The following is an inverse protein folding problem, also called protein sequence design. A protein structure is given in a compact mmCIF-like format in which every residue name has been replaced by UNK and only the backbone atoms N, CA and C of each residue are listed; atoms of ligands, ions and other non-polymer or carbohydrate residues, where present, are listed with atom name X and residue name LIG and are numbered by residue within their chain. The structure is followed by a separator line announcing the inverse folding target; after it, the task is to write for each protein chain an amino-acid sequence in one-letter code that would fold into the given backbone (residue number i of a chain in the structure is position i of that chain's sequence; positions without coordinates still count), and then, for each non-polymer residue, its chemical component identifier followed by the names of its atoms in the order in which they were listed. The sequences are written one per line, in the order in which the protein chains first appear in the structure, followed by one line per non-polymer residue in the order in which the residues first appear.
data_IF_959967302552
#
_entry.id   IF_959967302552
#
_cell.length_a   1.000
_cell.length_b   1.000
_cell.length_c   1.000
_cell.angle_alpha   90.00
_cell.angle_beta   90.00
_cell.angle_gamma   90.00
#
_symmetry.space_group_name_H-M   'P 1'
#
loop_
_entity.id
_entity.type
_entity.pdbx_description
1 polymer ?
#
# COMPACT_ATOMS: atom_id res chain seq x y z
N UNK A 1 18.73 2.14 5.17
CA UNK A 1 18.83 1.05 4.36
C UNK A 1 18.37 2.02 2.99
N UNK A 2 19.72 2.37 1.65
CA UNK A 2 19.50 2.86 0.91
C UNK A 2 18.84 2.36 -0.32
N UNK A 3 17.69 2.97 -1.26
CA UNK A 3 17.61 2.34 -2.19
C UNK A 3 18.53 1.87 -3.63
N UNK A 4 18.23 0.48 -3.88
CA UNK A 4 19.01 -0.02 -4.96
C UNK A 4 19.36 1.12 -6.34
N UNK A 5 20.20 0.87 -6.76
CA UNK A 5 20.81 1.90 -7.92
C UNK A 5 19.28 1.93 -9.31
N UNK A 6 19.23 0.40 -9.45
CA UNK A 6 17.37 0.25 -10.31
C UNK A 6 16.46 1.11 -9.83
N UNK A 7 16.31 1.33 -8.78
CA UNK A 7 15.10 1.50 -7.70
C UNK A 7 15.19 3.29 -8.03
N UNK A 8 16.19 3.57 -7.60
CA UNK A 8 16.57 4.98 -7.98
C UNK A 8 16.40 5.48 -9.81
N UNK A 9 16.79 4.63 -10.40
CA UNK A 9 16.76 4.49 -12.56
C UNK A 9 14.86 4.94 -12.76
N UNK A 10 14.35 3.78 -11.75
CA UNK A 10 13.10 3.84 -12.10
C UNK A 10 12.24 5.08 -11.39
N UNK A 11 13.00 5.39 -10.01
CA UNK A 11 11.80 6.85 -9.86
C UNK A 11 12.28 7.87 -11.11
N UNK A 12 13.20 8.12 -11.06
CA UNK A 12 13.26 9.28 -12.37
C UNK A 12 12.44 8.95 -13.24
N UNK A 13 12.87 7.71 -13.80
CA UNK A 13 11.35 7.04 -15.07
C UNK A 13 10.35 7.75 -14.86
N UNK A 14 9.74 7.21 -13.66
CA UNK A 14 8.37 7.55 -13.07
C UNK A 14 8.18 8.64 -12.77
N UNK A 15 9.24 9.65 -12.92
CA UNK A 15 8.35 11.19 -12.30
C UNK A 15 8.28 10.38 -10.60
N UNK A 16 8.83 9.55 -10.25
CA UNK A 16 8.69 9.46 -8.84
C UNK A 16 9.84 10.05 -7.74
N UNK A 17 10.23 10.71 -8.22
CA UNK A 17 11.81 11.18 -7.25
C UNK A 17 11.82 11.17 -5.86
N UNK A 18 11.24 12.36 -6.02
CA UNK A 18 10.77 12.91 -4.24
C UNK A 18 9.51 12.44 -3.70
N UNK A 19 9.05 11.93 -4.59
CA UNK A 19 8.41 10.41 -3.25
C UNK A 19 8.99 9.30 -2.68
N UNK A 20 10.14 8.83 -4.09
CA UNK A 20 10.74 7.92 -3.13
C UNK A 20 11.99 8.82 -2.18
N UNK A 21 12.51 9.95 -2.09
CA UNK A 21 13.27 10.26 -1.26
C UNK A 21 12.47 10.77 0.27
N UNK A 22 11.27 11.36 -0.41
CA UNK A 22 10.21 11.50 1.33
C UNK A 22 10.55 9.90 1.69
N UNK A 23 10.06 8.85 1.42
CA UNK A 23 9.86 7.62 1.97
C UNK A 23 11.36 6.97 1.99
N UNK A 24 12.46 7.70 1.54
CA UNK A 24 13.67 7.22 2.06
C UNK A 24 13.80 7.98 3.41
N UNK A 25 13.66 9.22 3.87
CA UNK A 25 13.65 10.12 4.90
C UNK A 25 12.68 9.49 5.79
N UNK A 26 11.30 8.70 5.59
CA UNK A 26 10.43 8.39 6.57
C UNK A 26 9.57 9.44 6.33
N UNK A 27 9.53 10.43 5.59
CA UNK A 27 8.46 11.51 5.61
C UNK A 27 7.06 11.18 5.25
N UNK A 28 6.13 11.75 5.73
CA UNK A 28 4.82 11.89 5.60
C UNK A 28 4.51 11.94 3.91
N UNK A 29 4.08 11.17 3.34
CA UNK A 29 3.44 11.81 1.53
C UNK A 29 2.28 12.36 1.76
N UNK A 30 2.39 13.59 1.01
CA UNK A 30 0.81 14.28 1.16
C UNK A 30 -0.17 13.39 -0.20
N UNK A 31 -1.41 14.15 -0.38
CA UNK A 31 -2.55 13.77 -1.17
C UNK A 31 -2.15 13.34 -2.32
N UNK A 32 -0.90 14.33 -2.88
CA UNK A 32 -1.25 14.47 -4.17
C UNK A 32 0.44 13.12 -4.18
N UNK A 33 0.91 12.85 -3.69
CA UNK A 33 2.20 12.03 -3.60
C UNK A 33 1.25 10.64 -4.01
N UNK A 34 0.17 10.34 -3.15
CA UNK A 34 -0.85 9.43 -3.34
C UNK A 34 -1.70 9.08 -4.74
N UNK A 35 -1.94 10.07 -5.36
CA UNK A 35 -2.42 10.14 -6.09
C UNK A 35 -1.60 9.76 -8.02
N UNK A 36 -0.03 10.31 -6.97
CA UNK A 36 0.35 10.12 -8.05
C UNK A 36 1.28 8.86 -8.03
N UNK A 37 1.53 7.99 -7.16
CA UNK A 37 1.83 6.60 -7.14
C UNK A 37 0.30 5.46 -7.12
N UNK A 38 -0.93 6.08 -7.27
CA UNK A 38 -2.26 4.99 -7.88
C UNK A 38 -2.00 5.31 -9.52
N UNK A 39 -1.60 6.78 -9.93
CA UNK A 39 -1.43 6.81 -11.42
C UNK A 39 -0.47 6.13 -12.35
N UNK A 40 0.78 5.38 -11.09
CA UNK A 40 1.85 5.04 -12.19
C UNK A 40 1.64 3.55 -11.83
N UNK A 41 2.29 3.54 -13.68
CA UNK A 41 2.60 1.44 -13.89
C UNK A 41 3.97 0.78 -13.31
N UNK A 42 4.65 1.83 -12.77
CA UNK A 42 5.52 1.26 -11.98
C UNK A 42 5.76 0.49 -10.94
N UNK A 43 4.92 -0.87 -11.07
CA UNK A 43 4.11 -1.24 -9.56
C UNK A 43 5.91 -1.90 -9.05
N UNK A 44 6.88 -2.36 -9.24
CA UNK A 44 8.16 -2.95 -8.86
C UNK A 44 8.93 -2.00 -7.97
N UNK A 45 8.77 -0.69 -8.54
CA UNK A 45 9.14 0.34 -7.93
C UNK A 45 8.83 1.05 -6.54
N UNK A 46 7.20 0.97 -6.80
CA UNK A 46 6.52 1.33 -5.56
C UNK A 46 6.33 0.34 -4.51
N UNK A 47 6.40 -1.12 -5.08
CA UNK A 47 6.27 -2.24 -4.36
C UNK A 47 7.81 -2.55 -3.41
N UNK A 48 9.23 -1.93 -4.43
CA UNK A 48 10.59 -2.00 -3.09
C UNK A 48 10.40 -0.67 -2.19
N UNK A 49 9.79 0.50 -2.80
CA UNK A 49 9.68 1.83 -1.58
C UNK A 49 8.70 1.56 -0.53
N UNK A 50 7.25 0.55 -0.68
CA UNK A 50 6.54 -0.08 0.38
C UNK A 50 7.53 -1.28 1.00
N UNK A 51 7.82 -1.94 0.20
CA UNK A 51 9.53 -3.11 1.27
C UNK A 51 9.96 -2.52 2.16
N UNK A 52 10.79 -1.58 1.52
CA UNK A 52 11.79 -0.17 2.71
C UNK A 52 10.80 -0.20 3.70
N UNK A 53 9.89 0.68 3.95
CA UNK A 53 8.93 1.15 4.68
C UNK A 53 8.78 -0.11 6.11
N UNK A 54 7.88 -1.34 5.06
CA UNK A 54 7.92 -2.13 5.85
C UNK A 54 8.79 -3.19 6.84
N UNK A 55 10.03 -2.96 5.83
CA UNK A 55 11.04 -4.09 6.55
C UNK A 55 12.22 -3.01 7.77
N UNK A 56 12.14 -1.88 7.11
CA UNK A 56 12.02 -0.87 8.51
C UNK A 56 11.44 -0.99 9.31
N UNK A 57 10.10 -1.13 9.69
CA UNK A 57 9.16 -1.19 11.03
C UNK A 57 9.09 -2.42 11.10
N UNK A 58 9.57 -3.84 10.86
CA UNK A 58 9.33 -4.56 10.62
C UNK A 58 9.96 -6.36 10.94
N UNK A 59 11.27 -5.76 10.30
CA UNK A 59 12.05 -6.50 9.96
C UNK A 59 11.73 -7.56 8.59
N UNK A 60 11.89 -8.92 8.95
CA UNK A 60 11.01 -10.29 8.47
C UNK A 60 9.99 -10.96 8.86
N UNK A 61 9.34 -10.19 9.82
CA UNK A 61 8.83 -10.60 10.69
C UNK A 61 6.98 -10.86 10.00
N UNK A 62 6.64 -11.53 9.90
CA UNK A 62 5.60 -11.69 9.88
C UNK A 62 4.60 -12.38 10.26
N UNK A 63 3.48 -11.13 11.01
CA UNK A 63 2.37 -11.51 11.66
C UNK A 63 0.99 -12.44 11.75
N UNK A 64 0.31 -13.48 12.58
CA UNK A 64 -0.68 -13.96 12.01
C UNK A 64 -1.39 -14.51 13.44
N UNK A 65 -2.56 -14.56 13.75
CA UNK A 65 -3.40 -14.72 14.57
C UNK A 65 -4.30 -15.86 14.82
N UNK A 66 -5.18 -16.16 15.85
CA UNK A 66 -5.96 -17.34 15.61
C UNK A 66 -7.21 -17.03 16.28
N UNK A 67 -8.41 -16.67 15.50
CA UNK A 67 -9.55 -15.80 14.76
C UNK A 67 -10.78 -17.24 15.05
N UNK A 68 -12.02 -16.58 14.89
CA UNK A 68 -13.05 -17.41 15.10
C UNK A 68 -14.08 -16.04 14.94
N UNK A 69 -15.01 -16.23 13.43
CA UNK A 69 -16.02 -15.03 13.04
C UNK A 69 -16.97 -15.98 13.28
N UNK A 70 -18.21 -15.12 13.99
CA UNK A 70 -19.78 -15.33 13.58
C UNK A 70 -20.55 -14.48 13.30
N UNK A 71 -21.21 -14.78 12.15
CA UNK A 71 -21.94 -14.14 11.38
C UNK A 71 -23.69 -14.29 12.34
N UNK A 72 -24.10 -14.12 12.91
CA UNK A 72 -25.58 -14.48 13.37
C UNK A 72 -26.50 -14.33 12.65
N UNK A 73 -26.20 -13.62 11.55
CA UNK A 73 -27.24 -13.00 10.09
C UNK A 73 -26.68 -13.11 9.01
N UNK A 74 -27.32 -12.70 7.80
CA UNK A 74 -26.44 -12.56 6.93
C UNK A 74 -28.01 -11.67 5.78
N UNK A 75 -28.94 -11.34 6.84
CA UNK A 75 -30.33 -10.80 6.35
C UNK A 75 -29.57 -9.04 6.58
N UNK A 76 -29.96 -8.31 5.87
CA UNK A 76 -29.56 -6.84 5.80
C UNK A 76 -30.68 -6.26 5.26
N UNK A 77 -30.90 -5.00 5.85
CA UNK A 77 -31.92 -3.86 5.23
C UNK A 77 -31.19 -2.78 4.21
N UNK A 78 -29.61 -2.76 4.41
CA UNK A 78 -28.78 -1.81 3.66
C UNK A 78 -28.75 -2.54 2.38
N UNK A 79 -28.81 -1.18 1.02
CA UNK A 79 -28.41 -1.91 0.04
C UNK A 79 -27.22 -1.63 -0.58
N UNK A 80 -26.08 -2.41 0.05
CA UNK A 80 -24.57 -1.56 -0.58
C UNK A 80 -24.37 -2.84 -1.87
N UNK A 81 -24.14 -1.62 -2.87
CA UNK A 81 -24.02 -2.05 -4.05
C UNK A 81 -22.53 -3.57 -4.47
N UNK A 82 -21.98 -3.16 -3.38
CA UNK A 82 -20.78 -4.54 -3.40
C UNK A 82 -20.90 -5.74 -2.53
N UNK A 83 -22.14 -5.48 -1.92
CA UNK A 83 -22.36 -6.63 -0.04
C UNK A 83 -23.04 -7.67 -0.81
N UNK A 84 -22.78 -9.20 -0.82
CA UNK A 84 -23.96 -10.05 -1.40
C UNK A 84 -25.45 -10.30 -0.16
N UNK A 85 -25.22 -9.35 1.24
CA UNK A 85 -26.28 -9.52 1.90
C UNK A 85 -27.07 -8.84 1.58
N UNK A 86 -26.93 -7.84 0.82
CA UNK A 86 -27.65 -7.34 0.34
C UNK A 86 -28.86 -7.89 -0.52
N UNK A 87 -29.94 -7.68 -0.52
CA UNK A 87 -30.95 -8.27 -0.80
C UNK A 87 -32.34 -7.53 -1.69
N UNK A 88 -32.24 -6.75 -1.62
CA UNK A 88 -32.96 -5.41 -2.73
C UNK A 88 -31.75 -4.31 -3.80
#
# INVERSE_FOLDING_TARGET
MALSEISRRAAVRAGLQDIAEKVVAGERLSLDDGVALIRSPELALIGALADHVRTQRHGDLTWFNRNLHINATNVCEASCIFCSFSRL
#
